data_IF_848958034361
#
_entry.id   IF_848958034361
#
_cell.length_a   1.000
_cell.length_b   1.000
_cell.length_c   1.000
_cell.angle_alpha   90.00
_cell.angle_beta   90.00
_cell.angle_gamma   90.00
#
_symmetry.space_group_name_H-M   'P 1'
#
loop_
_entity.id
_entity.type
_entity.pdbx_description
1 polymer ?
#
# COMPACT_ATOMS: atom_id res chain seq x y z
N UNK A 1 9.11 10.26 -6.30
CA UNK A 1 8.05 10.99 -7.11
C UNK A 1 8.66 11.15 -8.20
N UNK A 2 8.48 11.05 -9.72
CA UNK A 2 8.27 10.76 -11.17
C UNK A 2 8.71 9.81 -12.02
N UNK A 3 9.01 8.68 -10.74
CA UNK A 3 8.51 7.21 -11.65
C UNK A 3 7.30 6.63 -12.21
N UNK A 4 7.78 5.88 -12.93
CA UNK A 4 6.97 5.03 -14.07
C UNK A 4 6.92 3.68 -13.83
N UNK A 5 5.53 3.25 -14.35
CA UNK A 5 5.30 1.57 -13.99
C UNK A 5 5.12 1.20 -12.37
N UNK A 6 5.08 2.41 -11.70
CA UNK A 6 4.22 2.64 -10.20
C UNK A 6 3.19 1.71 -10.20
N UNK A 7 2.96 0.80 -9.02
CA UNK A 7 1.67 -0.20 -9.00
C UNK A 7 1.59 0.06 -7.43
N UNK A 8 0.54 0.33 -7.68
CA UNK A 8 -0.27 0.10 -5.93
C UNK A 8 -1.28 -1.18 -5.51
N UNK A 9 -1.35 -2.20 -4.85
CA UNK A 9 -1.71 -3.02 -4.23
C UNK A 9 -2.59 -2.94 -3.14
N UNK A 10 -3.70 -3.51 -3.15
CA UNK A 10 -4.28 -3.60 -1.97
C UNK A 10 -4.31 -5.20 -1.00
N UNK A 11 -4.64 -5.04 0.53
CA UNK A 11 -4.21 -6.15 1.01
C UNK A 11 -5.38 -6.04 1.79
N UNK A 12 -5.84 -6.90 2.49
CA UNK A 12 -6.52 -7.74 3.28
C UNK A 12 -5.81 -7.84 4.84
N UNK A 13 -6.20 -6.90 5.58
CA UNK A 13 -4.71 -7.32 6.34
C UNK A 13 -5.14 -8.42 8.07
N UNK A 14 -6.41 -8.72 7.38
CA UNK A 14 -7.06 -9.87 8.58
C UNK A 14 -6.28 -11.39 7.86
N UNK A 15 -5.77 -10.97 6.51
CA UNK A 15 -5.29 -12.44 6.07
C UNK A 15 -3.86 -12.95 6.72
N UNK A 16 -3.05 -11.47 7.66
CA UNK A 16 -1.67 -11.96 7.73
C UNK A 16 -1.45 -11.66 9.65
N UNK A 17 -3.10 -12.04 9.90
CA UNK A 17 -3.11 -12.14 11.83
C UNK A 17 -1.58 -13.00 12.26
N UNK A 18 -1.22 -12.42 13.08
CA UNK A 18 0.28 -13.03 14.03
C UNK A 18 1.48 -12.58 13.23
N UNK A 19 1.30 -11.62 11.71
CA UNK A 19 2.41 -11.78 10.92
C UNK A 19 2.40 -9.92 10.87
N UNK A 20 1.64 -9.51 11.20
CA UNK A 20 1.38 -7.24 10.54
C UNK A 20 1.27 -7.22 12.71
N UNK A 21 2.28 -6.39 12.87
CA UNK A 21 2.19 -5.67 14.25
C UNK A 21 2.17 -4.27 13.56
N UNK A 22 1.52 -3.58 14.71
CA UNK A 22 1.06 -2.03 14.65
C UNK A 22 1.69 -1.55 15.65
N UNK A 23 2.95 -0.39 14.80
CA UNK A 23 3.65 0.12 15.39
C UNK A 23 3.99 1.29 15.37
N UNK A 24 4.53 2.38 15.81
CA UNK A 24 4.48 4.14 15.80
C UNK A 24 5.65 3.98 14.80
N UNK A 25 5.36 4.78 13.88
CA UNK A 25 6.03 5.81 12.47
C UNK A 25 5.93 7.09 13.08
N UNK A 26 5.90 7.45 11.44
CA UNK A 26 5.74 9.15 11.31
C UNK A 26 4.52 9.81 12.21
N UNK A 27 5.12 10.50 13.22
CA UNK A 27 4.57 11.55 13.49
C UNK A 27 3.11 10.70 14.84
N UNK A 28 3.94 9.95 15.39
CA UNK A 28 3.61 8.93 16.33
C UNK A 28 2.46 7.60 15.98
N UNK A 29 1.83 8.33 14.64
CA UNK A 29 0.94 7.17 14.06
C UNK A 29 1.35 6.19 13.86
N UNK A 30 0.15 5.02 14.68
CA UNK A 30 0.48 3.41 14.04
C UNK A 30 0.37 3.23 12.33
N UNK A 31 1.12 2.33 12.37
CA UNK A 31 1.75 1.68 10.84
C UNK A 31 1.78 0.09 10.67
N UNK A 32 0.45 -0.82 9.89
CA UNK A 32 0.94 -2.11 10.13
C UNK A 32 2.30 -2.53 9.21
N UNK A 33 2.91 -3.37 10.08
CA UNK A 33 4.32 -3.49 9.83
C UNK A 33 4.26 -5.39 9.66
N UNK A 34 4.52 -5.55 8.45
CA UNK A 34 4.57 -7.18 7.99
C UNK A 34 6.03 -7.66 8.10
N UNK A 35 5.82 -8.58 9.39
CA UNK A 35 7.32 -9.77 9.58
C UNK A 35 6.89 -10.77 8.79
N UNK A 36 7.10 -10.79 7.73
CA UNK A 36 6.84 -11.93 6.41
C UNK A 36 6.91 -11.30 4.87
N UNK A 37 7.07 -12.53 4.04
CA UNK A 37 7.32 -12.33 2.65
C UNK A 37 5.87 -11.41 2.17
N UNK A 38 5.33 -10.60 1.52
CA UNK A 38 4.39 -10.26 1.15
C UNK A 38 4.56 -10.66 -0.59
N UNK A 39 3.48 -11.42 -0.84
CA UNK A 39 3.57 -11.95 -2.02
C UNK A 39 1.98 -11.48 -3.05
N UNK A 40 2.72 -11.28 -4.18
CA UNK A 40 1.64 -10.27 -4.64
C UNK A 40 0.61 -10.65 -5.38
N UNK A 41 0.56 -11.90 -5.74
CA UNK A 41 -0.39 -12.68 -5.68
C UNK A 41 -1.94 -12.99 -4.73
N UNK A 42 -1.20 -12.39 -3.19
CA UNK A 42 -2.07 -12.11 -2.19
C UNK A 42 -3.28 -10.95 -2.52
N UNK A 43 -2.69 -10.00 -3.23
CA UNK A 43 -3.23 -8.84 -3.49
C UNK A 43 -5.05 -8.93 -3.86
N UNK A 44 -5.75 -8.07 -3.23
CA UNK A 44 -7.20 -8.27 -3.37
C UNK A 44 -7.57 -7.05 -5.15
N UNK A 45 -6.39 -6.09 -4.69
CA UNK A 45 -6.91 -5.00 -6.23
C UNK A 45 -5.49 -4.61 -6.05
N UNK A 46 -4.97 -4.29 -7.62
CA UNK A 46 -3.95 -3.70 -8.27
C UNK A 46 -4.36 -2.64 -8.64
N UNK A 47 -3.63 -1.22 -8.80
CA UNK A 47 -3.85 -0.18 -10.13
C UNK A 47 -1.94 -0.11 -10.27
N UNK A 48 -2.13 0.60 -11.95
CA UNK A 48 -1.36 1.22 -12.02
C UNK A 48 -1.14 2.68 -12.28
N UNK A 49 -0.33 3.23 -11.31
CA UNK A 49 -0.24 4.43 -11.09
C UNK A 49 -0.09 5.34 -11.74
N UNK A 50 -0.91 6.42 -12.09
CA UNK A 50 -0.35 7.94 -13.67
C UNK A 50 0.50 8.52 -12.43
N UNK A 51 1.49 9.51 -13.36
CA UNK A 51 1.79 10.54 -12.39
C UNK A 51 0.87 11.98 -12.92
N UNK A 52 0.94 12.49 -11.58
CA UNK A 52 0.67 13.51 -11.15
C UNK A 52 1.52 14.84 -11.79
N UNK A 53 0.69 16.00 -12.44
CA UNK A 53 2.08 17.17 -12.64
C UNK A 53 3.18 17.63 -12.13
N UNK A 54 3.01 17.50 -10.51
CA UNK A 54 3.67 17.56 -9.32
C UNK A 54 5.19 16.84 -9.45
N UNK A 55 4.85 15.71 -10.31
CA UNK A 55 5.61 14.30 -10.20
C UNK A 55 5.20 13.34 -8.86
N UNK A 56 4.20 13.90 -8.21
CA UNK A 56 3.25 12.62 -7.40
C UNK A 56 2.51 11.71 -8.37
N UNK A 57 2.43 10.70 -7.50
CA UNK A 57 1.40 9.70 -8.25
C UNK A 57 -0.04 10.15 -8.02
N UNK A 58 -1.07 9.85 -8.95
CA UNK A 58 -2.15 10.23 -8.55
C UNK A 58 -3.30 8.90 -8.28
N UNK A 59 -3.70 9.12 -6.98
CA UNK A 59 -4.02 7.83 -6.00
C UNK A 59 -5.33 7.67 -6.50
N UNK A 60 -5.99 6.09 -7.11
CA UNK A 60 -7.12 5.95 -7.27
C UNK A 60 -8.27 6.40 -6.65
N UNK A 61 -9.49 6.71 -7.31
CA UNK A 61 -10.57 7.42 -6.58
C UNK A 61 -11.35 6.85 -6.27
N UNK A 62 -11.45 5.37 -5.71
CA UNK A 62 -11.98 4.01 -5.91
C UNK A 62 -11.51 3.24 -4.45
N UNK A 63 -10.06 4.32 -3.73
CA UNK A 63 -9.66 3.91 -2.68
C UNK A 63 -10.45 3.65 -1.43
N UNK A 64 -10.98 4.28 -1.17
CA UNK A 64 -11.77 4.08 0.34
C UNK A 64 -12.78 2.81 -0.31
N UNK A 65 -13.40 2.43 -1.24
CA UNK A 65 -14.15 1.35 -1.65
C UNK A 65 -13.71 -0.21 -1.19
#
# INVERSE_FOLDING_TARGET
KGQTGVHLLEYIVEHFSGLVRWEESRGGQLFPHLYSTLRLDAARREWTLANGPDGGHILPGDLDQ
#
